data_IF_016822138531
#
_entry.id   IF_016822138531
#
_cell.length_a   1.000
_cell.length_b   1.000
_cell.length_c   1.000
_cell.angle_alpha   90.00
_cell.angle_beta   90.00
_cell.angle_gamma   90.00
#
_symmetry.space_group_name_H-M   'P 1'
#
loop_
_entity.id
_entity.type
_entity.pdbx_description
1 polymer ?
#
# COMPACT_ATOMS: atom_id res chain seq x y z
N UNK A 1 -27.27 16.30 -7.97
CA UNK A 1 -25.79 15.35 -7.34
C UNK A 1 -24.91 15.80 -7.91
N UNK A 2 -24.00 16.34 -7.15
CA UNK A 2 -22.40 16.27 -7.83
C UNK A 2 -22.05 15.28 -8.09
N UNK A 3 -20.93 14.91 -9.07
CA UNK A 3 -20.67 13.31 -9.20
C UNK A 3 -19.45 13.21 -8.18
N UNK A 4 -19.81 11.78 -7.90
CA UNK A 4 -18.80 11.00 -6.62
C UNK A 4 -17.79 11.43 -6.71
N UNK A 5 -17.16 11.77 -5.42
CA UNK A 5 -16.00 11.85 -5.46
C UNK A 5 -14.93 10.17 -5.28
N UNK A 6 -14.02 10.40 -6.40
CA UNK A 6 -13.58 8.73 -6.68
C UNK A 6 -12.85 8.40 -6.16
N UNK A 7 -11.92 7.09 -5.36
CA UNK A 7 -10.87 6.83 -4.72
C UNK A 7 -10.56 5.66 -5.38
N UNK A 8 -9.19 5.42 -5.68
CA UNK A 8 -8.84 3.93 -6.53
C UNK A 8 -8.09 3.49 -4.78
N UNK A 9 -8.51 2.28 -4.79
CA UNK A 9 -8.24 1.29 -3.82
C UNK A 9 -6.76 0.91 -4.19
N UNK A 10 -5.53 1.01 -3.54
CA UNK A 10 -4.27 0.63 -4.30
C UNK A 10 -3.87 -0.88 -3.63
N UNK A 11 -4.55 -1.77 -3.64
CA UNK A 11 -4.45 -2.67 -3.04
C UNK A 11 -5.07 -4.33 -4.07
N UNK A 12 -4.26 -5.61 -4.16
CA UNK A 12 -4.58 -6.16 -5.01
C UNK A 12 -5.09 -7.39 -4.34
N UNK A 13 -5.25 -7.11 -3.12
CA UNK A 13 -6.25 -8.36 -2.41
C UNK A 13 -7.63 -7.74 -2.11
N UNK A 14 -8.61 -8.71 -2.19
CA UNK A 14 -10.16 -8.11 -2.54
C UNK A 14 -10.23 -8.55 -0.97
N UNK A 15 -10.07 -8.86 -0.04
CA UNK A 15 -10.34 -9.13 1.38
C UNK A 15 -10.41 -7.41 1.98
N UNK A 16 -9.35 -7.18 1.58
CA UNK A 16 -8.98 -5.73 1.83
C UNK A 16 -9.71 -4.95 1.75
N UNK A 17 -9.92 -4.86 0.08
CA UNK A 17 -10.82 -4.47 -0.39
C UNK A 17 -12.58 -4.36 0.17
N UNK A 18 -13.16 -5.23 0.32
CA UNK A 18 -14.25 -5.06 0.99
C UNK A 18 -14.18 -4.93 2.44
N UNK A 19 -13.16 -5.46 3.49
CA UNK A 19 -13.43 -4.62 4.63
C UNK A 19 -13.21 -2.96 4.29
N UNK A 20 -12.31 -2.26 3.66
CA UNK A 20 -12.31 -1.00 3.28
C UNK A 20 -13.60 -0.19 3.17
N UNK A 21 -13.81 -1.03 2.06
CA UNK A 21 -15.71 -0.78 1.13
C UNK A 21 -16.89 -0.66 2.76
N UNK A 22 -16.24 -1.64 3.14
CA UNK A 22 -17.53 -1.85 4.76
C UNK A 22 -17.60 -0.62 5.21
N UNK A 23 -16.35 0.19 5.88
CA UNK A 23 -15.87 1.07 6.93
C UNK A 23 -16.15 2.11 6.09
N UNK A 24 -16.11 2.26 4.77
CA UNK A 24 -15.99 3.86 4.26
C UNK A 24 -17.49 3.79 4.19
N UNK A 25 -18.30 3.20 3.63
CA UNK A 25 -19.92 2.88 3.35
C UNK A 25 -21.00 3.62 3.73
N UNK A 26 -20.74 4.43 4.72
CA UNK A 26 -21.29 5.84 4.92
C UNK A 26 -21.24 6.95 5.10
N UNK A 27 -19.95 6.94 4.01
CA UNK A 27 -19.32 8.87 3.57
C UNK A 27 -20.42 8.53 2.38
N UNK A 28 -20.85 9.65 2.32
CA UNK A 28 -21.74 10.05 1.40
C UNK A 28 -20.83 11.03 -0.06
N UNK A 29 -21.68 10.38 -0.78
CA UNK A 29 -21.23 10.88 -2.84
C UNK A 29 -19.23 10.36 -2.45
N UNK A 30 -19.02 9.22 -1.97
CA UNK A 30 -17.78 8.43 -2.20
C UNK A 30 -17.96 7.09 -3.16
N UNK A 31 -17.23 6.99 -4.33
CA UNK A 31 -17.40 5.76 -4.96
C UNK A 31 -15.46 5.11 -5.05
N UNK A 32 -15.91 3.67 -4.44
CA UNK A 32 -14.39 3.37 -4.26
C UNK A 32 -14.26 2.26 -5.87
N UNK A 33 -12.74 2.65 -6.10
CA UNK A 33 -12.32 1.68 -7.73
C UNK A 33 -11.42 0.69 -7.15
N UNK A 34 -11.73 -0.39 -7.35
CA UNK A 34 -10.42 -1.24 -7.20
C UNK A 34 -9.42 -1.01 -8.15
N UNK A 35 -7.68 -1.53 -7.43
CA UNK A 35 -7.17 -1.34 -8.58
C UNK A 35 -6.77 -2.18 -9.68
N UNK A 36 -7.78 -3.59 -9.16
CA UNK A 36 -7.85 -4.65 -10.84
C UNK A 36 -8.50 -3.97 -11.56
N UNK A 37 -9.76 -2.73 -11.45
CA UNK A 37 -10.21 -2.26 -12.70
C UNK A 37 -8.91 -1.29 -13.75
N UNK A 38 -7.90 -1.44 -13.84
CA UNK A 38 -6.60 -0.81 -14.51
C UNK A 38 -5.61 -2.35 -14.86
N UNK A 39 -5.82 -2.43 -16.09
CA UNK A 39 -4.95 -3.24 -16.66
C UNK A 39 -3.42 -2.83 -16.58
N UNK A 40 -2.41 -3.93 -16.74
CA UNK A 40 -1.03 -3.40 -16.00
C UNK A 40 -0.34 -2.73 -15.05
N UNK A 41 -1.12 -3.12 -14.42
CA UNK A 41 -0.53 -1.32 -12.76
C UNK A 41 1.07 -2.49 -12.70
N UNK A 42 1.75 -1.90 -12.71
CA UNK A 42 3.45 -2.06 -12.27
C UNK A 42 2.96 -2.42 -10.32
N UNK A 43 4.16 -3.15 -10.19
CA UNK A 43 4.43 -3.46 -8.85
C UNK A 43 5.20 -1.92 -8.23
N UNK A 44 4.84 -1.15 -6.89
CA UNK A 44 5.56 -0.32 -6.47
C UNK A 44 6.53 -1.33 -5.22
N UNK A 45 7.86 -0.69 -5.68
CA UNK A 45 8.69 -0.73 -4.34
C UNK A 45 8.56 -0.54 -2.92
N UNK A 46 8.19 -1.01 -2.03
CA UNK A 46 8.16 -0.44 -0.58
C UNK A 46 9.51 -0.88 -0.23
N UNK A 47 10.19 0.25 -0.28
CA UNK A 47 11.69 0.37 0.50
C UNK A 47 11.95 1.77 1.46
N UNK A 48 10.86 2.42 1.68
CA UNK A 48 11.01 3.44 2.93
C UNK A 48 10.92 2.72 4.26
N UNK A 49 11.58 3.26 4.84
CA UNK A 49 12.05 3.02 6.39
C UNK A 49 10.51 2.81 7.12
N UNK A 50 9.68 3.58 6.46
CA UNK A 50 8.34 3.80 7.60
C UNK A 50 7.20 3.01 6.93
N UNK A 51 6.40 2.56 8.41
CA UNK A 51 5.01 2.39 6.79
C UNK A 51 4.06 3.36 6.59
N UNK A 52 4.04 4.73 7.13
CA UNK A 52 3.29 6.21 6.23
C UNK A 52 4.31 6.30 5.17
N UNK A 53 5.70 6.15 5.09
CA UNK A 53 6.24 6.56 3.93
C UNK A 53 6.38 4.95 3.23
N UNK A 54 5.84 4.15 3.14
CA UNK A 54 5.87 3.02 2.14
C UNK A 54 4.02 3.19 1.46
N UNK A 55 3.38 3.63 2.35
CA UNK A 55 2.06 3.62 2.21
C UNK A 55 1.77 5.16 1.39
N UNK A 56 2.72 6.12 1.65
CA UNK A 56 2.34 7.26 0.68
C UNK A 56 2.99 7.24 -0.65
N UNK A 57 4.24 6.58 -0.83
CA UNK A 57 4.91 5.74 -2.33
C UNK A 57 4.03 5.63 -3.05
N UNK A 58 3.40 4.60 -2.48
CA UNK A 58 2.70 3.51 -3.19
C UNK A 58 1.30 4.38 -3.45
N UNK A 59 0.75 5.04 -2.59
CA UNK A 59 -0.51 5.43 -2.93
C UNK A 59 0.12 6.64 -4.50
N UNK A 60 1.09 7.68 -3.98
CA UNK A 60 1.62 8.60 -5.12
C UNK A 60 1.87 8.03 -6.76
N UNK A 61 3.18 6.62 -6.52
CA UNK A 61 3.15 6.11 -7.25
C UNK A 61 1.57 5.45 -8.34
N UNK A 62 0.70 4.90 -7.87
CA UNK A 62 0.04 4.42 -8.07
C UNK A 62 -1.26 5.38 -8.63
N UNK A 63 -1.09 6.76 -8.10
CA UNK A 63 -1.99 7.71 -8.75
C UNK A 63 -1.28 8.45 -9.90
N UNK A 64 -0.03 8.49 -9.76
CA UNK A 64 0.43 9.03 -11.22
C UNK A 64 0.44 8.14 -12.43
N UNK A 65 0.48 6.76 -11.67
CA UNK A 65 0.36 5.55 -13.35
C UNK A 65 -1.13 5.81 -13.42
N UNK A 66 -2.47 5.81 -12.68
CA UNK A 66 -3.52 6.06 -13.29
C UNK A 66 -3.58 7.32 -14.27
N UNK A 67 -3.47 8.34 -13.32
CA UNK A 67 -3.65 9.73 -14.39
C UNK A 67 -2.76 9.81 -15.94
N UNK A 68 -1.83 8.86 -15.97
CA UNK A 68 -1.31 8.94 -17.27
C UNK A 68 -2.02 7.87 -17.80
N UNK A 69 -2.77 6.85 -17.57
CA UNK A 69 -3.37 6.15 -18.23
C UNK A 69 -4.51 6.58 -18.75
N UNK A 70 -5.87 7.32 -17.99
CA UNK A 70 -6.37 8.04 -18.29
C UNK A 70 -6.20 8.94 -19.36
N UNK A 71 -5.24 9.78 -19.33
CA UNK A 71 -4.80 10.64 -20.55
C UNK A 71 -4.85 9.71 -21.71
N UNK A 72 -4.21 8.45 -21.61
CA UNK A 72 -3.92 7.43 -23.21
C UNK A 72 -5.12 7.21 -23.34
N UNK A 73 -6.12 6.86 -22.54
CA UNK A 73 -7.25 6.81 -22.97
C UNK A 73 -8.53 7.41 -23.77
N UNK A 74 -8.49 8.71 -22.86
CA UNK A 74 -8.99 10.44 -23.90
C UNK A 74 -7.99 10.28 -25.29
N UNK A 75 -6.89 10.49 -25.31
CA UNK A 75 -6.23 10.53 -26.58
C UNK A 75 -6.34 9.55 -27.64
N UNK A 76 -6.53 8.24 -27.48
CA UNK A 76 -6.95 7.34 -28.29
C UNK A 76 -8.32 8.15 -28.44
N UNK A 77 -9.27 8.21 -27.99
CA UNK A 77 -11.09 8.25 -28.08
C UNK A 77 -10.66 9.75 -29.19
N UNK A 78 -10.05 10.72 -28.96
CA UNK A 78 -9.84 11.60 -29.34
C UNK A 78 -9.43 11.91 -30.73
N UNK A 79 -8.56 11.12 -31.43
CA UNK A 79 -7.93 10.62 -32.40
C UNK A 79 -8.97 9.64 -33.42
N UNK A 80 -9.73 9.11 -33.31
CA UNK A 80 -10.86 8.58 -33.36
C UNK A 80 -12.08 9.61 -34.04
N UNK A 81 -11.94 10.77 -34.03
CA UNK A 81 -13.03 11.64 -34.70
C UNK A 81 -11.91 13.00 -34.99
N UNK A 82 -11.10 12.80 -35.99
CA UNK A 82 -10.90 13.67 -36.94
C UNK A 82 -9.25 13.83 -37.41
N UNK A 83 -8.83 14.06 -38.51
CA UNK A 83 -8.07 14.46 -39.55
C UNK A 83 -6.69 13.75 -39.19
N UNK A 84 -6.16 13.02 -40.26
CA UNK A 84 -4.91 13.06 -40.49
C UNK A 84 -4.37 14.11 -40.86
N UNK A 85 -2.81 14.63 -39.64
CA UNK A 85 -1.81 15.31 -40.24
C UNK A 85 -1.10 15.16 -38.79
N UNK A 86 0.20 15.00 -38.60
CA UNK A 86 1.10 15.37 -37.50
C UNK A 86 1.52 13.89 -36.48
N UNK A 87 1.76 12.85 -37.26
CA UNK A 87 2.76 11.99 -36.78
C UNK A 87 3.75 12.11 -35.92
N UNK A 88 3.97 12.43 -34.68
CA UNK A 88 4.85 12.29 -33.71
C UNK A 88 4.74 10.63 -32.71
N UNK A 89 4.53 9.44 -33.50
CA UNK A 89 4.26 8.70 -32.87
C UNK A 89 5.30 8.19 -31.77
N UNK A 90 4.75 7.89 -30.74
CA UNK A 90 5.95 7.72 -29.41
C UNK A 90 5.92 5.76 -29.99
N UNK A 91 6.99 5.54 -29.57
CA UNK A 91 6.78 4.09 -29.89
C UNK A 91 7.20 2.86 -28.45
N UNK A 92 6.30 2.49 -28.14
CA UNK A 92 6.01 2.03 -26.56
C UNK A 92 7.00 0.71 -26.47
N UNK A 93 7.00 0.22 -27.85
CA UNK A 93 7.71 -1.28 -27.99
C UNK A 93 9.38 -1.02 -27.89
N UNK A 94 9.50 0.50 -28.60
CA UNK A 94 11.15 0.67 -28.30
C UNK A 94 11.42 1.44 -26.74
N UNK A 95 10.13 1.91 -26.17
CA UNK A 95 10.89 1.83 -24.77
C UNK A 95 10.65 0.95 -23.80
N UNK A 96 10.13 -0.27 -24.44
CA UNK A 96 10.41 -1.28 -23.10
C UNK A 96 11.31 -2.38 -23.45
N UNK A 97 11.69 -2.23 -25.28
CA UNK A 97 13.00 -2.84 -25.36
C UNK A 97 14.67 -2.39 -25.14
N UNK A 98 14.15 -0.93 -24.73
CA UNK A 98 15.17 0.02 -24.14
C UNK A 98 15.57 -0.56 -22.51
N UNK A 99 14.38 -1.08 -21.62
CA UNK A 99 14.91 -1.41 -20.47
C UNK A 99 15.21 -3.17 -20.52
N UNK A 100 14.56 -3.44 -21.72
CA UNK A 100 14.88 -5.19 -21.35
C UNK A 100 16.92 -5.19 -21.41
N UNK A 101 17.17 -4.41 -22.43
CA UNK A 101 19.23 -4.32 -22.91
C UNK A 101 19.45 -3.91 -21.96
N UNK A 102 19.31 -3.56 -21.18
CA UNK A 102 20.38 -2.62 -20.03
C UNK A 102 20.33 -3.70 -18.79
N UNK A 103 19.65 -4.43 -18.31
CA UNK A 103 19.30 -5.67 -17.26
C UNK A 103 20.68 -6.81 -17.57
N UNK A 104 21.16 -6.84 -18.79
CA UNK A 104 22.42 -8.02 -18.82
C UNK A 104 23.65 -7.41 -19.11
N UNK A 105 24.13 -6.61 -18.17
CA UNK A 105 25.86 -6.53 -18.98
C UNK A 105 26.33 -5.69 -17.34
N UNK A 106 27.93 -6.19 -17.46
CA UNK A 106 28.26 -5.13 -15.82
C UNK A 106 28.24 -4.00 -15.93
N UNK A 107 28.23 -3.20 -14.89
CA UNK A 107 28.30 -1.47 -15.13
C UNK A 107 29.07 -1.36 -15.77
N UNK A 108 29.57 -0.29 -16.66
CA UNK A 108 30.20 0.75 -17.14
C UNK A 108 29.52 2.26 -17.26
N UNK A 109 30.20 3.22 -16.14
CA UNK A 109 29.27 4.17 -16.02
C UNK A 109 28.89 5.14 -17.69
N UNK A 110 27.83 4.75 -17.44
CA UNK A 110 27.26 5.95 -18.74
C UNK A 110 27.79 7.43 -18.87
N UNK A 111 28.42 7.62 -19.77
CA UNK A 111 29.24 8.69 -20.08
C UNK A 111 27.93 9.73 -20.34
N UNK A 112 27.63 10.62 -19.63
CA UNK A 112 26.34 12.07 -19.96
C UNK A 112 26.59 12.46 -21.27
N UNK A 113 25.95 11.92 -22.14
CA UNK A 113 26.30 12.55 -23.58
C UNK A 113 25.38 14.39 -23.31
N UNK A 114 26.15 15.29 -24.11
CA UNK A 114 26.50 16.65 -23.59
C UNK A 114 24.77 17.83 -23.58
N UNK A 115 23.92 16.88 -23.48
CA UNK A 115 22.60 17.63 -23.92
C UNK A 115 21.60 17.51 -22.41
N UNK A 116 22.02 18.24 -21.30
CA UNK A 116 21.67 18.76 -20.32
C UNK A 116 20.77 18.73 -19.62
N UNK A 117 19.17 18.29 -20.01
CA UNK A 117 17.50 18.42 -20.30
C UNK A 117 17.08 17.18 -19.22
N UNK A 118 17.01 17.81 -18.00
CA UNK A 118 16.68 16.45 -17.51
C UNK A 118 14.86 16.22 -17.79
N UNK A 119 14.58 15.29 -18.37
CA UNK A 119 12.96 15.10 -18.93
C UNK A 119 12.27 15.81 -18.39
N UNK A 120 11.21 16.22 -18.53
CA UNK A 120 9.86 17.28 -18.20
C UNK A 120 9.39 16.50 -17.38
N UNK A 121 9.15 16.61 -15.85
CA UNK A 121 8.33 15.56 -15.16
C UNK A 121 6.37 15.96 -16.15
N UNK A 122 5.79 15.11 -16.10
CA UNK A 122 4.51 15.45 -16.77
C UNK A 122 3.78 16.27 -15.80
N UNK A 123 3.17 17.19 -16.17
CA UNK A 123 1.98 18.34 -15.91
C UNK A 123 0.71 17.69 -15.47
N UNK A 124 0.60 17.52 -14.34
CA UNK A 124 -0.60 17.10 -13.32
C UNK A 124 -1.50 17.80 -13.14
N UNK A 125 -1.33 18.91 -13.37
CA UNK A 125 -2.74 20.00 -13.06
C UNK A 125 -3.91 19.87 -13.50
N UNK A 126 -4.98 20.02 -12.74
CA UNK A 126 -5.98 19.59 -12.63
C UNK A 126 -6.52 18.03 -12.98
N UNK A 127 -5.44 17.42 -13.05
CA UNK A 127 -5.99 15.65 -12.97
C UNK A 127 -6.73 15.51 -11.35
N UNK A 128 -7.82 14.96 -11.55
CA UNK A 128 -8.64 14.40 -10.50
C UNK A 128 -8.09 12.78 -10.48
N UNK A 129 -7.46 12.69 -10.05
CA UNK A 129 -7.38 11.05 -9.72
C UNK A 129 -6.94 10.77 -7.99
N UNK A 130 -7.52 9.99 -7.14
CA UNK A 130 -6.77 9.76 -5.86
C UNK A 130 -6.80 8.22 -5.68
N UNK A 131 -5.62 8.32 -4.74
CA UNK A 131 -5.42 6.68 -4.71
C UNK A 131 -5.24 6.52 -3.13
N UNK A 132 -6.09 5.31 -2.68
CA UNK A 132 -5.32 5.14 -1.28
C UNK A 132 -4.48 4.05 -1.32
N UNK A 133 -3.62 3.73 -0.30
CA UNK A 133 -3.05 2.90 -0.14
C UNK A 133 -2.68 2.23 1.06
N UNK A 134 -2.40 1.18 1.98
CA UNK A 134 -1.70 0.83 3.07
C UNK A 134 -0.50 0.27 3.15
N UNK A 135 0.43 0.69 3.99
CA UNK A 135 1.34 -0.83 4.50
C UNK A 135 1.36 -0.75 6.10
N UNK A 136 1.65 -2.38 5.92
CA UNK A 136 1.13 -2.97 7.43
C UNK A 136 2.09 -3.35 7.97
N UNK A 137 2.33 -3.73 9.35
CA UNK A 137 3.51 -4.91 9.81
C UNK A 137 3.07 -5.16 11.42
N UNK A 138 4.27 -5.48 11.98
CA UNK A 138 4.54 -5.92 13.52
C UNK A 138 5.93 -5.40 13.96
N UNK A 139 5.86 -4.46 14.89
CA UNK A 139 6.54 -4.12 15.63
C UNK A 139 7.24 -4.50 17.27
N UNK A 140 8.12 -5.13 17.13
CA UNK A 140 8.57 -5.84 18.73
C UNK A 140 9.37 -5.07 19.11
N UNK A 141 8.68 -4.91 20.31
CA UNK A 141 10.01 -3.63 21.42
C UNK A 141 11.59 -4.53 21.89
N UNK A 142 11.43 -5.91 22.14
CA UNK A 142 12.75 -6.15 22.37
C UNK A 142 13.55 -6.47 21.39
N UNK A 143 12.85 -6.79 19.98
CA UNK A 143 13.69 -6.43 18.81
C UNK A 143 14.21 -4.98 17.77
N UNK A 144 13.75 -3.81 18.92
CA UNK A 144 13.76 -2.63 18.30
C UNK A 144 12.74 -1.97 17.12
N UNK A 145 11.72 -2.51 17.30
CA UNK A 145 10.63 -2.22 16.38
C UNK A 145 10.98 -3.35 14.98
N UNK A 146 11.55 -4.25 15.38
CA UNK A 146 11.49 -5.77 14.00
C UNK A 146 10.30 -6.88 13.97
N UNK A 147 9.61 -7.25 13.38
CA UNK A 147 9.88 -7.05 11.91
C UNK A 147 9.70 -5.73 11.06
N UNK A 148 8.88 -4.70 11.73
CA UNK A 148 8.49 -3.65 11.07
C UNK A 148 7.95 -3.79 9.66
N UNK A 149 7.91 -2.69 8.72
CA UNK A 149 7.81 -2.89 7.49
C UNK A 149 8.68 -3.89 6.54
N UNK A 150 9.11 -4.99 6.85
CA UNK A 150 9.68 -5.74 6.56
C UNK A 150 8.54 -7.03 6.79
N UNK A 151 7.47 -6.86 7.60
CA UNK A 151 6.81 -8.10 7.93
C UNK A 151 6.37 -8.86 7.15
N UNK A 152 6.27 -8.75 6.19
CA UNK A 152 5.85 -9.60 5.05
C UNK A 152 6.67 -10.62 4.54
N UNK A 153 8.02 -10.06 4.60
CA UNK A 153 9.72 -11.12 4.14
C UNK A 153 10.42 -10.78 4.79
N UNK A 154 9.99 -11.13 6.49
CA UNK A 154 10.70 -11.37 7.44
C UNK A 154 11.99 -12.28 7.39
N UNK A 155 11.72 -13.09 6.42
CA UNK A 155 12.28 -14.48 6.63
C UNK A 155 12.95 -14.55 4.86
N UNK A 156 12.76 -13.79 4.39
CA UNK A 156 13.46 -13.30 3.42
C UNK A 156 12.19 -13.39 1.85
N UNK A 157 11.96 -14.28 1.69
CA UNK A 157 10.60 -14.56 1.24
C UNK A 157 8.94 -14.06 1.31
N UNK A 158 8.76 -13.13 0.88
CA UNK A 158 7.50 -12.59 0.77
C UNK A 158 6.26 -13.83 1.21
N UNK A 159 4.98 -13.45 2.54
CA UNK A 159 4.24 -14.26 2.14
C UNK A 159 4.34 -15.46 3.28
N UNK A 160 5.62 -15.56 3.52
CA UNK A 160 5.99 -16.90 4.32
C UNK A 160 5.74 -16.46 5.50
N UNK A 161 4.73 -16.98 5.92
CA UNK A 161 3.88 -16.93 7.57
C UNK A 161 4.66 -17.94 8.19
N UNK A 162 4.86 -19.24 8.10
CA UNK A 162 5.45 -19.69 8.69
C UNK A 162 7.12 -19.81 9.18
N UNK A 163 7.21 -19.40 8.12
CA UNK A 163 8.85 -19.00 8.00
C UNK A 163 9.29 -17.74 8.75
N UNK A 164 8.16 -16.57 8.84
CA UNK A 164 8.42 -15.72 9.28
C UNK A 164 7.80 -15.44 10.83
N UNK A 165 7.25 -16.71 11.45
CA UNK A 165 7.34 -16.70 12.58
C UNK A 165 7.91 -17.69 13.05
N UNK A 166 8.74 -18.30 12.75
CA UNK A 166 9.75 -19.34 13.48
C UNK A 166 10.60 -18.50 13.40
N UNK A 167 11.20 -17.17 12.68
CA UNK A 167 12.39 -16.41 12.33
C UNK A 167 12.00 -15.51 14.12
N UNK A 168 10.81 -15.16 14.05
CA UNK A 168 10.77 -13.88 15.12
C UNK A 168 10.51 -14.87 16.72
N UNK A 169 10.06 -15.55 16.85
CA UNK A 169 10.41 -16.86 18.08
C UNK A 169 11.96 -17.38 17.96
N UNK A 170 12.73 -16.91 17.01
CA UNK A 170 14.14 -17.91 17.43
C UNK A 170 14.79 -16.12 17.59
N UNK A 171 14.53 -15.32 17.29
CA UNK A 171 14.73 -13.96 18.19
C UNK A 171 14.47 -13.34 19.09
N UNK A 172 13.55 -13.63 19.42
CA UNK A 172 12.73 -13.54 21.25
C UNK A 172 13.29 -14.76 22.62
N UNK A 173 14.25 -15.83 21.94
CA UNK A 173 14.64 -16.52 23.08
C UNK A 173 15.00 -16.45 23.56
N UNK A 174 15.27 -16.50 24.75
CA UNK A 174 15.32 -15.60 26.16
C UNK A 174 15.18 -14.32 26.87
N UNK A 175 14.25 -14.08 25.66
CA UNK A 175 13.31 -12.44 26.21
C UNK A 175 12.17 -13.00 27.23
N UNK A 176 12.10 -12.91 28.36
CA UNK A 176 10.94 -12.88 29.21
C UNK A 176 9.82 -12.33 28.62
N UNK A 177 8.42 -12.89 29.05
CA UNK A 177 7.35 -13.09 28.35
C UNK A 177 7.02 -11.42 28.71
N UNK A 178 7.11 -10.53 29.83
CA UNK A 178 7.06 -9.26 29.92
C UNK A 178 7.51 -8.41 28.92
N UNK A 179 8.28 -8.68 29.03
CA UNK A 179 9.31 -8.14 27.70
C UNK A 179 9.24 -8.34 25.85
N UNK A 180 8.32 -8.97 26.05
CA UNK A 180 7.51 -9.43 24.60
C UNK A 180 6.67 -8.31 24.23
N UNK A 181 6.68 -6.94 24.28
CA UNK A 181 5.44 -6.55 24.32
C UNK A 181 5.44 -5.54 22.73
N UNK A 182 4.61 -6.02 21.95
CA UNK A 182 4.55 -6.12 20.48
C UNK A 182 3.66 -4.83 20.20
N UNK A 183 3.44 -4.40 18.76
CA UNK A 183 1.92 -3.57 18.13
C UNK A 183 1.71 -4.02 16.40
N UNK A 184 0.90 -4.27 16.12
CA UNK A 184 0.51 -4.52 15.01
C UNK A 184 0.05 -2.91 14.39
N UNK A 185 1.16 -2.45 12.92
CA UNK A 185 0.83 -0.62 12.68
C UNK A 185 -0.06 -1.18 11.25
N UNK A 186 -0.90 -0.27 11.47
CA UNK A 186 -1.29 -0.02 10.12
C UNK A 186 -1.15 1.34 9.34
N UNK A 187 -0.66 2.10 8.28
CA UNK A 187 -0.35 3.15 8.17
C UNK A 187 -1.60 3.24 6.75
N UNK A 188 -2.01 4.05 6.55
CA UNK A 188 -3.27 4.31 5.43
C UNK A 188 -2.68 5.74 4.58
N UNK A 189 -2.42 6.13 3.39
CA UNK A 189 -2.39 7.10 2.90
C UNK A 189 -3.21 7.27 1.66
N UNK A 190 -3.27 8.56 1.40
CA UNK A 190 -4.26 9.25 0.31
C UNK A 190 -3.61 10.08 -0.46
N UNK A 191 -3.49 10.20 -1.58
CA UNK A 191 -2.31 10.50 -2.81
C UNK A 191 -3.45 11.17 -4.06
N UNK A 192 -3.00 12.11 -4.47
CA UNK A 192 -3.11 12.71 -6.05
C UNK A 192 -1.54 12.74 -6.68
N UNK A 193 -1.41 12.67 -8.07
CA UNK A 193 -0.38 12.62 -8.82
C UNK A 193 0.75 13.34 -8.51
N UNK A 194 -0.09 15.12 -7.38
CA UNK A 194 1.47 15.30 -6.90
C UNK A 194 1.73 15.38 -5.58
N UNK A 195 0.82 14.73 -4.82
CA UNK A 195 1.40 14.76 -3.52
C UNK A 195 0.34 13.90 -2.74
N UNK A 196 1.26 13.36 -1.71
CA UNK A 196 0.15 12.83 -0.34
C UNK A 196 -0.27 13.52 0.20
N UNK A 197 -2.07 13.59 0.69
CA UNK A 197 -2.71 14.63 0.74
C UNK A 197 -3.32 14.10 2.13
N UNK A 198 -3.30 12.50 2.88
CA UNK A 198 -3.75 12.17 4.04
C UNK A 198 -2.88 11.22 4.20
N UNK A 199 -2.36 11.33 5.71
CA UNK A 199 -1.74 9.83 6.34
C UNK A 199 -2.22 9.77 7.42
N UNK A 200 -2.73 8.71 7.73
CA UNK A 200 -3.25 8.42 9.09
C UNK A 200 -2.43 6.82 9.61
N UNK A 201 -2.40 6.72 10.58
CA UNK A 201 -1.88 5.45 11.82
C UNK A 201 -2.56 4.95 12.61
N UNK A 202 -2.84 3.25 12.22
CA UNK A 202 -3.66 2.90 13.51
C UNK A 202 -2.66 2.02 14.19
N UNK A 203 -2.93 1.68 15.51
CA UNK A 203 -2.03 0.15 16.08
C UNK A 203 -2.99 -0.75 17.32
N UNK A 204 -2.47 -1.52 17.12
CA UNK A 204 -2.79 -2.66 18.14
C UNK A 204 -1.77 -3.05 19.15
N UNK A 205 -1.65 -2.87 20.41
CA UNK A 205 -0.89 -3.29 21.63
C UNK A 205 -1.20 -4.17 22.23
N UNK A 206 -0.14 -5.11 21.73
CA UNK A 206 -0.74 -6.30 22.23
C UNK A 206 1.36 -7.07 22.96
N UNK A 207 1.63 -8.86 23.04
CA UNK A 207 2.27 -9.31 23.53
C UNK A 207 2.92 -10.46 22.21
N UNK A 208 4.21 -10.84 21.85
CA UNK A 208 4.02 -12.26 20.95
C UNK A 208 4.10 -13.55 22.46
N UNK A 209 3.45 -14.06 22.24
CA UNK A 209 2.97 -15.84 22.37
C UNK A 209 4.65 -16.42 22.42
N UNK A 210 5.08 -17.08 23.21
CA UNK A 210 6.06 -18.26 23.58
C UNK A 210 5.67 -19.21 22.32
N UNK A 211 4.52 -19.53 21.89
CA UNK A 211 3.94 -20.80 20.88
C UNK A 211 2.61 -20.09 20.27
N UNK A 212 2.83 -20.79 18.85
CA UNK A 212 1.27 -20.22 18.02
C UNK A 212 0.06 -21.04 18.69
N UNK A 213 -1.15 -19.95 18.82
CA UNK A 213 -2.45 -20.62 19.19
C UNK A 213 -3.43 -19.71 18.20
N UNK A 214 -4.76 -20.76 18.09
CA UNK A 214 -5.65 -20.21 17.36
C UNK A 214 -5.23 -20.71 15.38
N UNK A 215 -6.19 -20.68 14.97
CA UNK A 215 -6.01 -21.07 13.38
C UNK A 215 -6.77 -19.92 12.28
N UNK A 216 -7.37 -19.25 12.90
CA UNK A 216 -8.17 -17.61 12.23
C UNK A 216 -7.11 -17.21 11.79
N UNK A 217 -7.03 -16.47 11.01
CA UNK A 217 -6.26 -14.77 10.50
C UNK A 217 -5.07 -15.60 9.66
N UNK A 218 -4.05 -14.87 9.53
CA UNK A 218 -2.89 -14.96 8.68
C UNK A 218 -1.64 -14.25 9.45
N UNK A 219 -0.54 -14.58 8.92
CA UNK A 219 0.63 -13.32 9.56
C UNK A 219 1.15 -14.02 10.85
N UNK A 220 1.27 -12.67 10.81
CA UNK A 220 1.51 -13.26 12.86
C UNK A 220 0.44 -13.85 13.99
N UNK A 221 -0.28 -12.99 13.33
CA UNK A 221 -2.11 -13.39 14.27
C UNK A 221 -1.90 -14.55 15.36
N UNK A 222 -1.37 -15.55 14.92
CA UNK A 222 -1.08 -16.98 15.94
C UNK A 222 -0.09 -16.50 16.90
N UNK A 223 0.55 -15.79 17.27
CA UNK A 223 1.69 -15.15 17.83
C UNK A 223 1.08 -13.74 18.82
N UNK A 224 0.71 -13.25 18.01
CA UNK A 224 0.24 -12.17 18.54
C UNK A 224 -1.22 -12.05 19.58
N UNK A 225 -0.62 -12.12 21.14
CA UNK A 225 -1.32 -12.64 22.55
C UNK A 225 -1.92 -10.70 22.63
N UNK A 226 -3.22 -10.75 22.55
CA UNK A 226 -4.01 -9.64 23.09
C UNK A 226 -4.77 -9.60 24.56
N UNK A 227 -3.61 -8.89 25.29
CA UNK A 227 -4.18 -9.12 26.77
C UNK A 227 -5.44 -8.87 27.13
N UNK A 228 -6.69 -7.76 26.59
CA UNK A 228 -8.02 -7.53 27.14
C UNK A 228 -8.92 -8.85 26.60
N UNK A 229 -8.47 -9.54 25.72
CA UNK A 229 -9.29 -10.63 25.66
C UNK A 229 -8.68 -11.80 26.11
N UNK A 230 -7.08 -12.49 26.54
CA UNK A 230 -6.43 -13.46 27.15
C UNK A 230 -6.42 -14.78 25.88
N UNK A 231 -6.45 -13.95 24.45
CA UNK A 231 -6.29 -14.77 22.92
C UNK A 231 -5.48 -14.17 22.47
N UNK A 232 -5.02 -15.09 21.49
CA UNK A 232 -4.44 -14.74 20.70
C UNK A 232 -5.50 -14.11 19.45
N UNK A 233 -4.46 -13.40 18.64
CA UNK A 233 -5.34 -12.80 17.31
C UNK A 233 -5.56 -14.24 16.75
N UNK A 234 -5.09 -15.40 16.70
CA UNK A 234 -5.20 -16.30 15.42
C UNK A 234 -6.10 -17.01 16.49
N UNK A 235 -6.79 -16.94 17.68
CA UNK A 235 -8.12 -17.33 18.52
C UNK A 235 -9.51 -16.63 17.89
N UNK A 236 -9.40 -15.33 17.74
CA UNK A 236 -10.33 -14.76 17.63
C UNK A 236 -11.15 -14.90 16.13
N UNK A 237 -12.57 -14.93 16.04
CA UNK A 237 -12.92 -14.96 15.15
C UNK A 237 -13.22 -13.22 14.32
N UNK A 238 -13.50 -13.50 12.87
CA UNK A 238 -12.69 -12.67 11.87
C UNK A 238 -13.52 -11.17 12.22
N UNK A 239 -14.97 -11.17 12.44
CA UNK A 239 -16.03 -10.38 12.89
C UNK A 239 -15.13 -9.06 13.66
N UNK A 240 -14.97 -10.30 14.92
CA UNK A 240 -14.41 -9.48 16.53
C UNK A 240 -12.60 -8.84 16.01
N UNK A 241 -11.88 -10.10 15.48
CA UNK A 241 -10.44 -8.79 14.96
C UNK A 241 -11.03 -7.66 14.24
N UNK A 242 -11.65 -7.78 12.95
CA UNK A 242 -11.62 -6.69 12.05
C UNK A 242 -12.33 -5.57 12.87
N UNK A 243 -13.11 -5.58 14.36
CA UNK A 243 -13.67 -4.71 14.81
C UNK A 243 -12.25 -3.93 15.72
N UNK A 244 -11.51 -4.81 15.92
CA UNK A 244 -10.45 -4.19 17.10
C UNK A 244 -9.12 -3.67 16.10
N UNK A 245 -8.73 -4.73 15.27
CA UNK A 245 -8.06 -4.17 14.49
C UNK A 245 -7.10 -3.02 14.49
N UNK A 246 -5.60 -2.76 14.69
CA UNK A 246 -4.71 -1.85 13.59
C UNK A 246 -5.49 -1.20 12.58
N UNK A 247 -5.83 -2.30 11.68
CA UNK A 247 -6.53 -1.35 10.01
C UNK A 247 -8.11 -0.86 10.25
N UNK A 248 -8.65 -1.34 11.45
CA UNK A 248 -9.83 -0.49 11.48
C UNK A 248 -9.26 0.72 12.51
N UNK A 249 -9.10 0.88 12.92
CA UNK A 249 -8.12 2.35 13.86
C UNK A 249 -7.71 3.04 12.68
N UNK A 250 -6.95 2.76 11.94
CA UNK A 250 -6.22 3.19 10.76
C UNK A 250 -7.37 4.24 10.00
N UNK A 251 -8.38 3.23 9.58
CA UNK A 251 -9.39 3.34 8.66
C UNK A 251 -10.11 4.59 9.15
N UNK A 252 -11.07 4.03 10.47
CA UNK A 252 -11.63 5.19 11.12
C UNK A 252 -10.81 6.72 11.25
N UNK A 253 -9.65 6.46 11.73
CA UNK A 253 -9.04 7.77 11.42
C UNK A 253 -8.91 8.87 9.83
N UNK A 254 -8.65 7.27 9.24
CA UNK A 254 -8.66 8.10 7.36
C UNK A 254 -10.20 8.80 7.37
N UNK A 255 -11.14 8.05 7.46
CA UNK A 255 -12.92 8.27 7.09
C UNK A 255 -13.30 9.68 7.57
N UNK A 256 -12.41 10.09 8.60
CA UNK A 256 -12.68 11.49 9.47
C UNK A 256 -11.91 12.70 8.33
N UNK A 257 -10.65 12.38 8.13
CA UNK A 257 -9.85 13.39 7.28
C UNK A 257 -10.23 13.16 5.89
N UNK A 258 -10.85 12.02 5.19
CA UNK A 258 -11.53 11.84 4.51
C UNK A 258 -13.07 12.74 4.24
N UNK A 259 -13.75 12.59 4.94
CA UNK A 259 -15.19 13.67 5.47
C UNK A 259 -14.73 15.17 5.55
N UNK A 260 -13.84 15.37 6.00
CA UNK A 260 -13.15 16.86 6.02
C UNK A 260 -12.74 17.44 4.30
N UNK A 261 -11.84 16.04 3.97
CA UNK A 261 -11.54 16.97 2.41
C UNK A 261 -12.31 16.52 1.13
N UNK A 262 -13.53 16.19 1.71
CA UNK A 262 -14.91 15.86 0.94
C UNK A 262 -16.07 16.65 1.01
N UNK A 263 -15.68 17.20 1.88
CA UNK A 263 -17.07 18.16 2.73
C UNK A 263 -16.68 20.05 2.71
N UNK A 264 -15.38 20.06 2.01
CA UNK A 264 -14.88 21.14 2.30
C UNK A 264 -15.13 21.46 0.63
#
# INVERSE_FOLDING_TARGET
MGKPFKIIVGTGNRHKFEEIRAILSDVRDLELVPLWAFPNVPPVQEDEKTFEGNAGKKALELARFAALSQRVSYANQSTSAGSEDDEDEIDFDALSAKRAKETSGRHKPVSLGSSGRLPRMPDYTGVEVYVMSDDSGLEVDALQGAPGVLSARYAGKHGDDAANNALLLKNLKGVPPEKRKARFVCAIALANPMKVLITTRGTVEGRIAAQPAGSSGFGYDPLFFYPPLGKTFGELEAETKNKLSHRSQALAKFKVELQKLVGA
#
